data_IF_006624714417
#
_entry.id   IF_006624714417
#
_cell.length_a   1.000
_cell.length_b   1.000
_cell.length_c   1.000
_cell.angle_alpha   90.00
_cell.angle_beta   90.00
_cell.angle_gamma   90.00
#
_symmetry.space_group_name_H-M   'P 1'
#
loop_
_entity.id
_entity.type
_entity.pdbx_description
1 polymer ?
#
# COMPACT_ATOMS: atom_id res chain seq x y z
N UNK A 1 10.53 -4.17 -15.93
CA UNK A 1 9.84 -3.58 -17.19
C UNK A 1 11.19 -2.45 -17.66
N UNK A 2 11.64 -2.51 -19.06
CA UNK A 2 12.85 -2.00 -19.06
C UNK A 2 11.98 -0.86 -19.90
N UNK A 3 13.33 0.15 -19.82
CA UNK A 3 12.84 1.93 -20.45
C UNK A 3 12.51 1.65 -21.56
N UNK A 4 12.82 0.81 -22.44
CA UNK A 4 12.27 0.89 -23.93
C UNK A 4 11.12 -0.10 -24.28
N UNK A 5 10.63 -0.72 -23.01
CA UNK A 5 9.61 -1.38 -23.04
C UNK A 5 8.23 -0.17 -22.83
N UNK A 6 9.04 0.48 -22.25
CA UNK A 6 8.15 1.67 -20.82
C UNK A 6 7.69 2.53 -22.67
N UNK A 7 8.83 3.09 -23.11
CA UNK A 7 8.58 3.97 -24.27
C UNK A 7 7.67 3.49 -25.40
N UNK A 8 7.76 2.34 -25.64
CA UNK A 8 6.91 1.88 -25.89
C UNK A 8 5.51 1.68 -25.71
N UNK A 9 5.06 1.18 -24.62
CA UNK A 9 3.75 1.33 -24.27
C UNK A 9 3.15 2.91 -24.26
N UNK A 10 4.37 3.37 -24.23
CA UNK A 10 3.51 4.65 -23.86
C UNK A 10 3.13 5.66 -25.23
N UNK A 11 4.10 5.21 -26.63
CA UNK A 11 3.02 5.80 -27.92
C UNK A 11 2.10 5.07 -28.27
N UNK A 12 1.84 4.20 -27.62
CA UNK A 12 0.20 2.87 -28.13
C UNK A 12 -0.60 4.02 -27.07
N UNK A 13 -0.75 4.02 -25.72
CA UNK A 13 -1.71 4.80 -24.48
C UNK A 13 -2.18 5.71 -24.51
N UNK A 14 -0.82 7.00 -24.99
CA UNK A 14 -0.68 7.91 -24.11
C UNK A 14 -2.25 8.72 -24.44
N UNK A 15 -2.90 8.58 -25.53
CA UNK A 15 -4.07 9.22 -25.92
C UNK A 15 -5.40 9.09 -25.03
N UNK A 16 -5.18 7.72 -24.49
CA UNK A 16 -6.19 7.05 -23.45
C UNK A 16 -6.21 7.48 -22.22
N UNK A 17 -4.50 7.05 -21.84
CA UNK A 17 -3.90 7.36 -20.45
C UNK A 17 -4.61 8.95 -20.15
N UNK A 18 -4.06 10.06 -21.12
CA UNK A 18 -4.05 11.35 -20.87
C UNK A 18 -5.49 12.14 -21.34
N UNK A 19 -5.84 11.42 -22.26
CA UNK A 19 -7.36 12.46 -22.56
C UNK A 19 -8.17 11.40 -21.96
N UNK A 20 -8.61 10.48 -21.66
CA UNK A 20 -10.05 10.05 -21.50
C UNK A 20 -10.07 9.78 -20.12
N UNK A 21 -9.39 9.88 -19.19
CA UNK A 21 -9.38 9.53 -17.61
C UNK A 21 -9.16 10.76 -17.12
N UNK A 22 -10.11 11.22 -15.96
CA UNK A 22 -9.69 12.48 -14.79
C UNK A 22 -8.44 11.84 -13.82
N UNK A 23 -8.48 10.95 -13.75
CA UNK A 23 -7.75 9.99 -13.12
C UNK A 23 -7.33 8.53 -13.22
N UNK A 24 -6.01 8.07 -12.73
CA UNK A 24 -5.79 6.75 -13.08
C UNK A 24 -4.78 6.90 -11.39
N UNK A 25 -5.13 5.25 -11.36
CA UNK A 25 -4.93 4.39 -10.12
C UNK A 25 -3.63 3.38 -10.31
N UNK A 26 -2.69 3.49 -10.31
CA UNK A 26 -1.66 2.42 -10.42
C UNK A 26 -1.03 1.37 -9.12
N UNK A 27 -2.27 0.13 -9.02
CA UNK A 27 -1.72 -0.60 -8.00
C UNK A 27 -1.07 -1.46 -8.10
N UNK A 28 -0.85 -2.54 -7.31
CA UNK A 28 0.09 -3.91 -7.35
C UNK A 28 1.32 -3.77 -8.05
N UNK A 29 1.84 -3.36 -8.63
CA UNK A 29 2.57 -3.53 -10.12
C UNK A 29 2.99 -2.16 -10.14
N UNK A 30 3.77 -1.04 -9.40
CA UNK A 30 4.27 0.33 -9.62
C UNK A 30 5.55 0.06 -10.68
N UNK A 31 5.89 -0.78 -11.22
CA UNK A 31 6.60 -0.78 -12.76
C UNK A 31 5.60 -0.81 -13.84
N UNK A 32 4.59 -1.01 -13.63
CA UNK A 32 3.80 -0.61 -14.66
C UNK A 32 2.49 0.82 -15.11
N UNK A 33 3.30 1.61 -13.83
CA UNK A 33 3.20 2.94 -13.87
C UNK A 33 4.25 3.70 -14.84
N UNK A 34 5.26 3.24 -15.29
CA UNK A 34 6.41 3.84 -15.63
C UNK A 34 6.18 4.93 -16.96
N UNK A 35 5.44 3.56 -18.03
CA UNK A 35 4.92 4.73 -19.21
C UNK A 35 4.50 5.69 -19.11
N UNK A 36 3.48 5.63 -17.58
CA UNK A 36 2.99 7.09 -17.55
C UNK A 36 3.42 8.12 -16.64
N UNK A 37 4.81 7.63 -15.90
CA UNK A 37 5.73 8.51 -14.77
C UNK A 37 6.65 9.04 -16.14
N UNK A 38 7.74 8.34 -17.02
CA UNK A 38 8.36 8.99 -17.95
C UNK A 38 7.64 9.68 -19.14
N UNK A 39 6.61 9.26 -19.64
CA UNK A 39 5.68 9.82 -20.50
C UNK A 39 5.21 11.02 -20.34
N UNK A 40 5.39 11.77 -19.19
CA UNK A 40 4.94 13.11 -18.48
C UNK A 40 4.17 13.25 -18.82
N UNK A 41 2.43 12.25 -18.27
CA UNK A 41 1.30 12.91 -18.73
C UNK A 41 1.03 13.68 -17.76
N UNK A 42 0.39 14.59 -17.72
CA UNK A 42 0.41 16.05 -17.31
C UNK A 42 -1.70 17.14 -17.40
N UNK A 43 -2.19 16.08 -18.04
CA UNK A 43 -3.29 16.42 -18.11
C UNK A 43 -4.53 15.80 -16.94
N UNK A 44 -4.01 13.89 -16.75
CA UNK A 44 -4.69 13.00 -15.64
C UNK A 44 -3.99 13.08 -14.88
N UNK A 45 -4.73 12.78 -13.72
CA UNK A 45 -4.27 13.12 -12.05
C UNK A 45 -3.93 11.23 -12.12
N UNK A 46 -2.62 10.90 -11.22
CA UNK A 46 -1.95 9.74 -11.46
C UNK A 46 -2.01 9.32 -9.78
N UNK A 47 -2.49 8.09 -9.08
CA UNK A 47 -2.43 8.08 -8.34
C UNK A 47 -1.28 6.49 -8.00
N UNK A 48 -0.36 6.33 -7.25
CA UNK A 48 0.61 5.40 -6.87
C UNK A 48 -0.18 4.91 -6.28
N UNK A 49 -0.90 3.95 -5.55
CA UNK A 49 -0.96 2.80 -4.46
C UNK A 49 -0.14 1.67 -4.29
N UNK A 50 0.60 2.28 -3.49
CA UNK A 50 1.81 1.70 -3.33
C UNK A 50 1.61 0.05 -2.56
N UNK A 51 1.60 -1.35 -3.03
CA UNK A 51 1.04 -2.27 -2.34
C UNK A 51 2.47 -3.17 -2.25
N UNK A 52 2.25 -4.42 -1.62
CA UNK A 52 3.49 -5.10 -1.95
C UNK A 52 5.01 -4.84 -2.25
N UNK A 53 5.19 -4.00 -1.55
CA UNK A 53 7.06 -3.57 -1.27
C UNK A 53 7.36 -3.27 -2.62
N UNK A 54 6.72 -2.50 -4.00
CA UNK A 54 6.80 -2.35 -5.03
C UNK A 54 7.15 -3.25 -6.13
N UNK A 55 5.75 -4.37 -6.50
CA UNK A 55 6.19 -5.87 -6.58
C UNK A 55 6.55 -6.19 -8.73
N UNK A 56 7.77 -5.24 -9.17
CA UNK A 56 8.10 -6.55 -10.38
C UNK A 56 9.87 -5.99 -9.92
N UNK A 57 10.35 -5.46 -9.60
CA UNK A 57 11.97 -5.64 -9.31
C UNK A 57 12.91 -6.64 -8.80
N UNK A 58 12.26 -6.80 -7.94
CA UNK A 58 13.04 -8.15 -6.81
C UNK A 58 12.69 -9.62 -6.89
N UNK A 59 12.11 -10.11 -7.57
CA UNK A 59 11.83 -11.62 -7.35
C UNK A 59 12.66 -12.26 -8.47
N UNK A 60 12.88 -11.83 -9.23
CA UNK A 60 14.32 -12.82 -9.17
C UNK A 60 15.54 -12.95 -8.36
N UNK A 61 16.33 -13.96 -8.50
CA UNK A 61 17.63 -14.02 -7.92
C UNK A 61 18.59 -13.69 -8.79
N UNK A 62 18.22 -12.86 -9.92
CA UNK A 62 19.46 -11.76 -10.39
C UNK A 62 18.36 -10.51 -10.67
N UNK A 63 18.25 -9.59 -9.63
CA UNK A 63 17.84 -8.03 -9.20
C UNK A 63 19.26 -7.92 -9.91
N UNK A 64 18.70 -7.09 -11.79
CA UNK A 64 19.26 -5.76 -11.93
C UNK A 64 19.13 -4.84 -11.25
N UNK A 65 20.28 -4.72 -10.34
CA UNK A 65 20.46 -3.10 -9.40
C UNK A 65 20.16 -1.90 -10.34
N UNK A 66 20.62 -1.66 -11.61
CA UNK A 66 21.15 -0.68 -12.10
C UNK A 66 19.69 -0.32 -12.96
N UNK A 67 19.07 -1.34 -12.90
CA UNK A 67 17.11 -1.04 -13.20
C UNK A 67 16.23 -0.49 -11.79
N UNK A 68 16.43 -0.86 -11.30
CA UNK A 68 16.11 -0.47 -9.52
C UNK A 68 16.39 0.89 -9.58
N UNK A 69 18.14 1.09 -9.63
CA UNK A 69 18.35 2.86 -9.35
C UNK A 69 17.88 3.58 -10.36
N UNK A 70 17.76 3.06 -11.87
CA UNK A 70 17.04 3.78 -12.69
C UNK A 70 15.17 4.48 -12.35
N UNK A 71 14.76 2.94 -11.98
CA UNK A 71 13.43 3.13 -11.67
C UNK A 71 13.36 3.91 -9.97
N UNK A 72 13.87 3.95 -9.02
CA UNK A 72 13.83 4.99 -8.23
C UNK A 72 14.20 6.49 -8.15
N UNK A 73 15.35 6.62 -9.29
CA UNK A 73 15.65 8.10 -9.86
C UNK A 73 14.33 8.41 -10.37
N UNK A 74 13.82 7.83 -11.40
CA UNK A 74 12.77 8.19 -11.90
C UNK A 74 11.38 8.59 -10.98
N UNK A 75 10.94 7.53 -10.03
CA UNK A 75 10.01 8.13 -9.10
C UNK A 75 10.07 9.61 -8.48
N UNK A 76 11.39 9.46 -7.97
CA UNK A 76 11.62 10.80 -7.12
C UNK A 76 11.84 12.12 -7.81
N UNK A 77 12.69 11.59 -9.39
CA UNK A 77 12.31 12.77 -10.08
C UNK A 77 10.73 12.91 -10.52
N UNK A 78 10.04 12.07 -10.37
CA UNK A 78 8.35 12.34 -11.00
C UNK A 78 8.02 12.89 -9.65
N UNK A 79 8.11 12.72 -8.47
CA UNK A 79 7.20 13.46 -7.24
C UNK A 79 8.04 14.47 -6.98
N UNK A 80 8.97 15.15 -7.76
CA UNK A 80 9.57 16.53 -7.24
C UNK A 80 9.29 17.23 -8.22
N UNK A 81 8.38 16.90 -9.58
CA UNK A 81 8.28 17.53 -10.97
C UNK A 81 7.39 17.79 -12.08
N UNK A 82 6.19 16.72 -11.25
CA UNK A 82 4.93 16.06 -11.47
C UNK A 82 3.88 16.66 -10.55
N UNK A 83 3.25 17.42 -10.06
CA UNK A 83 2.48 17.67 -9.29
C UNK A 83 1.09 17.01 -9.51
N UNK A 84 0.76 16.85 -10.39
CA UNK A 84 -0.50 15.76 -10.58
C UNK A 84 -0.01 14.40 -10.84
N UNK A 85 0.95 13.84 -9.72
CA UNK A 85 1.66 12.65 -9.60
C UNK A 85 1.50 12.63 -7.71
N UNK A 86 0.42 11.53 -7.86
CA UNK A 86 0.49 11.69 -5.71
C UNK A 86 0.86 9.99 -5.59
N UNK A 87 1.32 10.04 -4.00
CA UNK A 87 1.46 8.43 -3.66
C UNK A 87 0.78 8.23 -2.18
N UNK A 88 0.29 6.80 -2.25
CA UNK A 88 -0.58 6.53 -1.47
C UNK A 88 0.08 4.94 -1.04
N UNK A 89 0.15 4.88 0.16
CA UNK A 89 0.79 3.39 0.69
C UNK A 89 -0.06 2.38 1.21
N UNK A 90 0.01 1.36 1.77
CA UNK A 90 -1.17 0.35 1.49
C UNK A 90 -0.62 0.09 3.10
N UNK A 91 0.52 0.41 3.71
CA UNK A 91 0.89 -0.53 5.45
C UNK A 91 2.15 0.94 5.34
N UNK A 92 2.41 1.00 6.74
CA UNK A 92 3.63 1.66 7.15
C UNK A 92 4.79 1.25 6.76
N UNK A 93 4.64 -0.22 6.40
CA UNK A 93 6.15 -1.13 6.32
C UNK A 93 6.55 -0.57 4.88
N UNK A 94 5.79 0.05 4.23
CA UNK A 94 5.97 0.88 2.60
C UNK A 94 6.72 1.82 2.74
N UNK A 95 6.38 2.82 4.05
CA UNK A 95 7.07 3.96 4.42
C UNK A 95 8.48 3.15 4.45
N UNK A 96 9.06 2.40 5.43
CA UNK A 96 10.10 2.10 6.01
C UNK A 96 10.80 1.73 4.85
N UNK A 97 10.40 0.36 4.05
CA UNK A 97 11.44 -0.06 2.69
C UNK A 97 11.88 1.16 1.84
N UNK A 98 11.35 1.93 1.65
CA UNK A 98 10.64 3.13 0.31
C UNK A 98 11.63 4.26 0.90
N UNK A 99 12.18 4.56 2.26
CA UNK A 99 13.12 5.03 2.89
C UNK A 99 14.48 4.61 2.89
N UNK A 100 14.83 3.51 3.07
CA UNK A 100 15.84 2.23 2.89
C UNK A 100 16.33 1.96 1.19
N UNK A 101 15.60 2.56 0.19
CA UNK A 101 15.81 3.34 -1.12
C UNK A 101 15.83 3.89 -1.41
N UNK A 102 15.56 4.91 -0.61
CA UNK A 102 15.98 6.65 -0.60
C UNK A 102 14.83 7.18 -1.32
N UNK A 103 13.66 6.69 -1.37
CA UNK A 103 12.77 7.51 -1.63
C UNK A 103 11.36 7.65 -0.65
N UNK A 104 11.29 9.48 -0.40
CA UNK A 104 10.32 10.01 0.64
C UNK A 104 9.06 9.45 0.56
N UNK A 105 8.26 8.87 1.05
CA UNK A 105 7.13 8.63 1.23
C UNK A 105 6.75 8.76 2.94
N UNK A 106 7.32 9.98 3.51
CA UNK A 106 6.97 10.25 4.83
C UNK A 106 5.45 10.92 5.12
N UNK A 107 5.28 11.53 4.07
CA UNK A 107 4.26 11.96 4.11
C UNK A 107 2.56 11.75 3.12
N UNK A 108 3.24 10.58 2.52
CA UNK A 108 1.92 9.62 1.93
C UNK A 108 0.90 9.01 2.54
N UNK A 109 -0.43 9.32 2.19
CA UNK A 109 -1.82 8.91 3.32
C UNK A 109 -1.34 7.45 3.23
N UNK A 110 -1.97 6.56 4.42
CA UNK A 110 -1.92 5.28 4.87
C UNK A 110 -3.33 4.90 4.74
N UNK A 111 -3.65 3.87 3.28
CA UNK A 111 -5.00 3.48 2.99
C UNK A 111 -4.94 1.98 3.54
N UNK A 112 -5.59 1.28 4.12
CA UNK A 112 -5.61 0.06 4.05
C UNK A 112 -7.13 -0.77 4.16
N UNK A 113 -7.57 -1.64 3.09
CA UNK A 113 -8.83 -2.20 3.27
C UNK A 113 -9.05 -3.10 4.34
N UNK A 114 -9.82 -2.63 5.25
CA UNK A 114 -9.74 -3.33 6.32
C UNK A 114 -11.33 -3.59 6.57
N UNK A 115 -12.01 -4.04 5.69
CA UNK A 115 -13.48 -4.37 5.55
C UNK A 115 -14.21 -5.57 5.92
N UNK A 116 -12.22 -6.92 6.63
CA UNK A 116 -12.34 -8.26 7.09
C UNK A 116 -12.26 -8.16 8.41
N UNK A 117 -12.74 -9.51 9.46
CA UNK A 117 -12.29 -9.45 10.80
C UNK A 117 -11.24 -10.14 10.26
N UNK A 118 -9.79 -9.63 10.92
CA UNK A 118 -8.50 -10.46 10.72
C UNK A 118 -7.76 -11.05 12.36
N UNK A 119 -8.24 -12.03 12.47
CA UNK A 119 -7.65 -12.26 13.80
C UNK A 119 -6.12 -12.84 13.49
N UNK A 120 -5.64 -11.97 14.58
CA UNK A 120 -3.87 -12.40 13.98
C UNK A 120 -3.55 -12.43 15.60
N UNK A 121 -2.07 -12.98 16.08
CA UNK A 121 -1.27 -12.91 17.14
C UNK A 121 -1.25 -12.09 17.37
N UNK A 122 -0.61 -11.53 18.71
CA UNK A 122 -0.33 -10.48 19.03
C UNK A 122 1.11 -10.21 19.14
N UNK A 123 1.74 -9.08 18.97
CA UNK A 123 3.57 -8.79 18.81
C UNK A 123 3.89 -9.73 19.42
N UNK A 124 3.64 -10.13 20.59
CA UNK A 124 4.82 -11.15 21.60
C UNK A 124 4.73 -12.52 21.14
N UNK A 125 3.66 -13.16 20.94
CA UNK A 125 3.25 -14.53 20.42
C UNK A 125 3.64 -14.85 19.01
N UNK A 126 3.37 -13.80 18.23
CA UNK A 126 4.08 -13.74 16.86
C UNK A 126 5.65 -13.94 16.69
N UNK A 127 6.31 -13.17 17.84
CA UNK A 127 7.51 -13.20 18.17
C UNK A 127 7.82 -14.32 17.96
N UNK A 128 6.87 -15.40 19.34
CA UNK A 128 7.49 -16.23 19.83
C UNK A 128 7.03 -17.57 18.68
N UNK A 129 5.98 -17.47 17.81
CA UNK A 129 6.32 -18.50 16.71
C UNK A 129 7.05 -18.33 15.45
N UNK A 130 7.67 -17.21 15.46
CA UNK A 130 8.48 -16.77 14.47
C UNK A 130 9.62 -17.69 14.80
N UNK A 131 10.39 -17.32 16.39
CA UNK A 131 11.65 -18.00 16.81
C UNK A 131 11.40 -19.84 17.10
N UNK A 132 10.21 -20.35 17.34
CA UNK A 132 9.75 -22.01 16.96
C UNK A 132 9.91 -22.42 15.94
N UNK A 133 10.11 -21.53 14.64
CA UNK A 133 10.18 -21.44 13.26
C UNK A 133 8.68 -22.08 13.34
N UNK A 134 7.91 -21.90 13.95
CA UNK A 134 6.21 -22.50 13.56
C UNK A 134 5.38 -21.49 12.23
N UNK A 135 6.29 -20.56 12.13
CA UNK A 135 5.76 -19.77 10.91
C UNK A 135 6.59 -19.70 9.58
N UNK A 136 5.53 -20.27 8.83
CA UNK A 136 5.84 -20.29 7.39
C UNK A 136 6.04 -19.30 6.59
N UNK A 137 6.44 -17.86 7.38
CA UNK A 137 6.58 -16.86 6.50
C UNK A 137 8.09 -16.66 5.63
N UNK A 138 8.20 -17.76 4.41
CA UNK A 138 8.94 -17.04 3.19
C UNK A 138 8.59 -17.33 1.89
N UNK A 139 7.32 -16.31 1.84
CA UNK A 139 7.05 -16.15 -0.07
C UNK A 139 8.00 -14.46 -0.04
N UNK A 140 8.07 -14.23 0.91
CA UNK A 140 8.96 -13.04 0.86
C UNK A 140 10.47 -12.41 0.93
N UNK A 141 10.96 -13.09 1.94
CA UNK A 141 12.30 -13.06 2.26
C UNK A 141 12.86 -11.66 3.03
N UNK A 142 11.58 -10.58 3.68
CA UNK A 142 11.92 -9.69 3.60
C UNK A 142 11.51 -9.51 5.28
N UNK A 143 11.13 -10.50 5.77
CA UNK A 143 10.53 -10.34 7.32
C UNK A 143 11.69 -10.27 8.26
N UNK A 144 12.60 -10.59 7.80
CA UNK A 144 14.14 -11.03 8.87
C UNK A 144 14.48 -9.42 8.97
N UNK A 145 14.30 -8.64 8.54
CA UNK A 145 14.86 -7.04 8.28
C UNK A 145 13.45 -6.20 9.56
N UNK A 146 12.74 -6.68 9.79
CA UNK A 146 11.83 -5.89 10.54
C UNK A 146 12.20 -6.92 12.26
N UNK A 147 12.22 -7.75 12.63
CA UNK A 147 12.25 -8.65 13.97
C UNK A 147 13.79 -7.95 14.26
N UNK A 148 14.64 -7.29 13.37
CA UNK A 148 15.61 -7.18 14.27
C UNK A 148 16.03 -5.61 14.55
N UNK A 149 14.89 -5.13 14.06
CA UNK A 149 14.55 -3.53 14.40
C UNK A 149 13.75 -3.15 16.47
N UNK A 150 14.45 -2.70 16.86
CA UNK A 150 13.47 -2.25 18.09
C UNK A 150 11.73 -1.81 17.55
N UNK A 151 11.37 -2.61 18.31
CA UNK A 151 9.53 -1.90 18.00
C UNK A 151 9.21 -1.95 17.02
N UNK A 152 9.81 -3.52 16.28
CA UNK A 152 8.98 -3.78 15.24
C UNK A 152 7.67 -3.79 14.67
N UNK A 153 7.02 -4.14 15.42
CA UNK A 153 5.44 -4.38 15.18
C UNK A 153 5.07 -2.94 14.85
N UNK A 154 5.53 -1.82 15.55
CA UNK A 154 5.20 -0.52 14.65
C UNK A 154 5.39 -0.43 13.18
N UNK A 155 6.00 -1.20 12.32
CA UNK A 155 6.34 -1.05 11.01
C UNK A 155 5.24 -2.15 10.45
N UNK A 156 4.24 -2.76 11.31
CA UNK A 156 3.87 -3.54 10.69
C UNK A 156 2.08 -3.23 10.47
N UNK A 157 1.29 -3.51 9.84
CA UNK A 157 -0.19 -2.92 9.86
C UNK A 157 -0.88 -3.70 10.64
N UNK A 158 -0.70 -4.77 11.14
CA UNK A 158 -1.25 -5.41 12.25
C UNK A 158 -1.07 -4.82 13.71
N UNK A 159 -0.48 -4.28 14.02
CA UNK A 159 -0.19 -3.55 15.40
C UNK A 159 0.24 -2.06 15.37
N UNK A 160 -0.16 -1.34 14.21
CA UNK A 160 0.40 0.16 14.20
C UNK A 160 -1.29 0.98 14.81
N UNK A 161 -0.94 1.98 15.50
CA UNK A 161 -2.06 2.65 16.16
C UNK A 161 -3.30 2.94 15.68
N UNK A 162 -3.25 3.45 14.18
CA UNK A 162 -3.96 4.05 13.20
C UNK A 162 -4.76 2.94 12.99
N UNK A 163 -4.29 1.68 13.31
CA UNK A 163 -5.52 0.62 12.87
C UNK A 163 -6.06 -0.26 14.06
N UNK A 164 -5.11 0.65 15.54
CA UNK A 164 -6.17 -0.11 16.84
C UNK A 164 -7.83 -0.86 16.64
N UNK A 165 -7.40 -1.48 16.97
CA UNK A 165 -8.98 -1.87 17.22
C UNK A 165 -9.86 -2.43 15.77
N UNK A 166 -9.16 -2.68 15.02
CA UNK A 166 -10.14 -3.38 13.68
C UNK A 166 -9.03 -4.92 13.39
N UNK A 167 -8.37 -5.06 14.20
CA UNK A 167 -8.02 -6.53 14.60
C UNK A 167 -8.48 -7.36 15.88
N UNK A 168 -8.16 -8.89 16.04
CA UNK A 168 -8.52 -9.55 16.96
C UNK A 168 -7.62 -10.11 17.53
N UNK A 169 -6.65 -9.80 18.45
CA UNK A 169 -5.39 -10.49 18.95
C UNK A 169 -5.75 -11.76 19.69
N UNK A 170 -4.70 -12.50 20.01
CA UNK A 170 -4.74 -13.59 20.29
C UNK A 170 -3.01 -13.72 20.86
N UNK A 171 -3.06 -14.50 22.04
CA UNK A 171 -1.66 -14.41 23.18
C UNK A 171 -1.03 -16.12 22.54
N UNK A 172 -1.79 -16.86 22.66
CA UNK A 172 -1.77 -18.62 22.64
C UNK A 172 -2.52 -18.97 21.91
N UNK A 173 -2.44 -20.21 21.33
CA UNK A 173 -3.54 -21.60 20.41
C UNK A 173 -4.53 -21.20 21.53
N UNK A 174 -4.13 -21.33 22.96
CA UNK A 174 -5.82 -21.52 23.99
C UNK A 174 -6.40 -20.42 23.49
N UNK A 175 -6.24 -19.01 23.76
CA UNK A 175 -6.83 -18.11 23.49
C UNK A 175 -7.59 -17.84 21.91
N UNK A 176 -6.77 -18.05 20.79
CA UNK A 176 -7.29 -18.24 19.70
C UNK A 176 -8.76 -19.06 19.36
N UNK A 177 -8.73 -20.37 20.49
CA UNK A 177 -10.04 -21.00 20.40
C UNK A 177 -10.86 -19.95 21.13
N UNK A 178 -11.00 -19.31 22.24
CA UNK A 178 -11.02 -19.09 22.96
C UNK A 178 -12.43 -17.48 22.06
N UNK A 179 -11.04 -17.33 21.50
CA UNK A 179 -11.69 -15.99 20.60
C UNK A 179 -12.69 -16.95 19.46
N UNK A 180 -11.92 -17.78 18.72
CA UNK A 180 -13.42 -18.10 17.80
C UNK A 180 -14.58 -19.00 18.25
N UNK A 181 -14.23 -19.06 20.01
CA UNK A 181 -15.79 -20.27 20.28
C UNK A 181 -16.72 -18.39 21.15
N UNK A 182 -16.54 -17.21 21.34
CA UNK A 182 -16.82 -16.65 22.35
C UNK A 182 -16.92 -14.91 21.54
N UNK A 183 -16.24 -14.65 20.67
CA UNK A 183 -16.04 -13.45 19.72
C UNK A 183 -16.89 -13.08 19.15
N UNK A 184 -17.67 -11.78 19.13
CA UNK A 184 -18.56 -11.04 18.43
C UNK A 184 -17.78 -10.97 17.16
N UNK A 185 -17.68 -12.15 15.96
CA UNK A 185 -17.06 -11.52 14.72
C UNK A 185 -18.16 -10.61 13.67
N UNK A 186 -19.52 -10.82 13.97
CA UNK A 186 -20.40 -9.81 13.39
C UNK A 186 -20.25 -7.96 14.06
N UNK A 187 -20.07 -8.27 14.93
CA UNK A 187 -19.78 -6.72 15.77
C UNK A 187 -18.71 -6.05 15.67
N UNK A 188 -17.48 -6.65 15.58
CA UNK A 188 -16.12 -6.16 15.04
C UNK A 188 -16.20 -6.22 13.16
N UNK A 189 -17.18 -7.08 12.63
CA UNK A 189 -17.23 -6.85 10.95
C UNK A 189 -18.19 -5.19 10.77
N UNK A 190 -18.79 -4.79 11.32
CA UNK A 190 -19.69 -4.15 11.20
C UNK A 190 -18.78 -2.71 12.01
N UNK A 191 -18.18 -2.65 13.08
CA UNK A 191 -17.18 -1.36 13.45
C UNK A 191 -15.97 -1.19 12.43
N UNK A 192 -15.57 -2.35 11.97
CA UNK A 192 -14.11 -2.26 10.22
C UNK A 192 -15.00 -1.95 9.37
N UNK A 193 -15.94 -2.15 8.86
CA UNK A 193 -17.20 -1.57 7.90
C UNK A 193 -17.14 0.32 8.11
N UNK A 194 -17.74 0.59 9.26
CA UNK A 194 -17.48 2.11 9.44
C UNK A 194 -16.15 2.78 9.76
N UNK A 195 -15.40 1.87 10.34
CA UNK A 195 -13.85 2.81 10.59
C UNK A 195 -13.77 2.98 8.89
N UNK A 196 -14.15 1.79 8.34
CA UNK A 196 -13.35 1.70 6.63
C UNK A 196 -14.33 3.13 5.90
N UNK A 197 -15.22 3.00 6.31
CA UNK A 197 -16.29 4.14 5.53
C UNK A 197 -15.56 5.71 5.78
N UNK A 198 -15.11 5.95 7.78
CA UNK A 198 -14.27 6.90 7.93
C UNK A 198 -12.90 7.09 7.19
N UNK A 199 -12.38 6.12 6.63
CA UNK A 199 -11.18 6.16 6.38
C UNK A 199 -11.81 7.15 5.04
N UNK A 200 -12.42 5.98 3.90
CA UNK A 200 -12.80 6.51 2.76
C UNK A 200 -13.42 8.15 3.04
N UNK A 201 -14.04 8.21 3.76
CA UNK A 201 -14.39 10.52 3.76
C UNK A 201 -12.63 10.89 3.72
N UNK A 202 -12.03 10.43 4.72
CA UNK A 202 -10.62 11.10 5.24
C UNK A 202 -9.86 11.31 3.43
N UNK A 203 -10.04 9.56 2.75
CA UNK A 203 -9.33 9.74 1.47
C UNK A 203 -10.43 10.42 0.73
N UNK A 204 -11.63 10.23 0.40
CA UNK A 204 -12.09 11.38 -0.51
C UNK A 204 -12.30 12.89 -0.10
N UNK A 205 -12.11 13.11 1.20
CA UNK A 205 -11.71 14.57 1.54
C UNK A 205 -10.28 15.00 0.82
N UNK A 206 -9.66 14.11 1.13
CA UNK A 206 -8.02 14.13 0.60
C UNK A 206 -7.92 14.68 -0.54
N UNK A 207 -8.97 13.42 -1.43
CA UNK A 207 -9.26 13.57 -2.71
C UNK A 207 -9.80 14.83 -3.28
N UNK A 208 -10.57 15.02 -2.76
CA UNK A 208 -11.42 16.51 -2.52
C UNK A 208 -10.57 17.92 -2.50
N UNK A 209 -9.38 17.78 -1.31
CA UNK A 209 -8.26 18.68 -1.32
C UNK A 209 -7.59 18.84 -1.97
N UNK A 210 -7.10 18.04 -2.26
CA UNK A 210 -5.81 18.08 -3.56
C UNK A 210 -6.83 18.11 -5.23
N UNK A 211 -8.15 17.49 -5.85
CA UNK A 211 -8.24 17.56 -6.59
C UNK A 211 -9.86 18.46 -6.83
N UNK A 212 -10.31 19.20 -5.88
CA UNK A 212 -11.49 19.79 -5.87
C UNK A 212 -12.69 19.03 -5.80
N UNK A 213 -14.05 20.19 -5.63
CA UNK A 213 -15.37 19.04 -4.90
C UNK A 213 -15.95 18.70 -6.02
N UNK A 214 -15.40 19.04 -7.43
CA UNK A 214 -15.84 18.62 -8.56
C UNK A 214 -15.85 16.80 -8.88
N UNK A 215 -14.31 16.42 -8.86
CA UNK A 215 -13.47 15.21 -8.49
C UNK A 215 -14.19 13.72 -7.53
N UNK A 216 -14.61 14.75 -6.52
CA UNK A 216 -14.69 13.73 -4.83
C UNK A 216 -16.05 13.32 -4.87
N UNK A 217 -16.81 14.14 -5.31
CA UNK A 217 -18.52 14.24 -5.36
C UNK A 217 -18.89 12.93 -6.83
N UNK A 218 -18.07 12.70 -7.39
CA UNK A 218 -18.18 11.89 -8.99
C UNK A 218 -17.74 10.47 -8.25
N UNK A 219 -16.90 10.88 -7.52
CA UNK A 219 -16.32 9.13 -6.97
C UNK A 219 -17.16 9.02 -5.75
N UNK A 220 -17.27 9.41 -4.89
CA UNK A 220 -18.57 8.81 -3.59
C UNK A 220 -19.52 8.62 -4.40
N UNK A 221 -20.10 8.72 -5.93
CA UNK A 221 -21.60 8.55 -6.42
C UNK A 221 -21.44 7.42 -6.84
N UNK A 222 -20.02 6.99 -6.84
CA UNK A 222 -19.83 5.45 -7.54
C UNK A 222 -19.83 3.66 -6.12
N UNK A 223 -19.38 4.63 -4.82
CA UNK A 223 -19.23 4.14 -3.82
C UNK A 223 -20.80 3.68 -3.05
N UNK A 224 -22.00 4.39 -3.69
CA UNK A 224 -22.76 3.82 -3.65
C UNK A 224 -24.11 2.94 -3.89
N UNK A 225 -23.23 1.67 -3.93
CA UNK A 225 -23.75 0.54 -4.82
C UNK A 225 -22.77 -0.72 -4.08
#
# INVERSE_FOLDING_TARGET
>A
MTAELSKHMWQQWKEIYCGLFDFVIIGETQARGRPLLEGRCQSTQIILLVQNRFDILFWAQEIDHAAVAEWVGAVNMTLKTMPNVHVVVNNPYEKLYASVKGIDFSEAPLIRPVGVVSVVPNPTFYKQLWDEGALDINPFGQLHLTFHVKDWWKYWDWYHEDFAGLFVYFDSWQHLKEVQDSFDFEAQRSHNLEKMLCYSEDILGWLQYVYGEIVANRMAQSYKY
#
